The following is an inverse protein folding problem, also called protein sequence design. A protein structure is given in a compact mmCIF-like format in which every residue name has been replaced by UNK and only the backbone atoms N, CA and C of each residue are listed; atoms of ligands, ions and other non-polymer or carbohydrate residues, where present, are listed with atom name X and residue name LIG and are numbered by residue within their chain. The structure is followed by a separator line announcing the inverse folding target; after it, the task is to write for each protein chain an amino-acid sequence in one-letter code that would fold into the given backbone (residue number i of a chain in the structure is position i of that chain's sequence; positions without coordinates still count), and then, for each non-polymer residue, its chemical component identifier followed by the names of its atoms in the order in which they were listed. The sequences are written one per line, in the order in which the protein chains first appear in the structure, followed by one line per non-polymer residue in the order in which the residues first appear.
data_IF_036960669735
#
_entry.id   IF_036960669735
#
_cell.length_a   1.000
_cell.length_b   1.000
_cell.length_c   1.000
_cell.angle_alpha   90.00
_cell.angle_beta   90.00
_cell.angle_gamma   90.00
#
_symmetry.space_group_name_H-M   'P 1'
#
loop_
_entity.id
_entity.type
_entity.pdbx_description
1 polymer ?
#
# COMPACT_ATOMS: atom_id res chain seq x y z
N UNK A 1 -28.66 -11.86 -6.36
CA UNK A 1 -27.46 -10.76 -5.94
C UNK A 1 -26.51 -10.39 -5.81
N UNK A 2 -26.51 -8.73 -5.88
CA UNK A 2 -25.07 -8.06 -6.47
C UNK A 2 -24.40 -7.69 -4.91
N UNK A 3 -23.43 -7.66 -5.20
CA UNK A 3 -22.11 -7.22 -4.22
C UNK A 3 -21.11 -6.57 -4.74
N UNK A 4 -20.48 -5.58 -4.07
CA UNK A 4 -19.13 -5.60 -4.28
C UNK A 4 -18.10 -5.17 -3.19
N UNK A 5 -17.35 -5.49 -3.19
CA UNK A 5 -15.94 -5.40 -2.42
C UNK A 5 -14.98 -4.60 -2.93
N UNK A 6 -14.27 -4.09 -2.61
CA UNK A 6 -13.19 -3.20 -3.54
C UNK A 6 -12.89 -1.67 -2.67
N UNK A 7 -11.61 -1.83 -2.34
CA UNK A 7 -10.77 -1.33 -1.19
C UNK A 7 -9.36 -0.49 -1.84
N UNK A 8 -9.47 0.64 -1.57
CA UNK A 8 -8.44 1.15 -2.37
C UNK A 8 -7.44 1.96 -1.14
N UNK A 9 -6.13 2.19 -1.43
CA UNK A 9 -5.71 2.79 0.16
C UNK A 9 -4.40 3.14 -0.60
N UNK A 10 -3.65 4.27 -0.31
CA UNK A 10 -2.00 4.40 -0.14
C UNK A 10 -2.20 4.99 1.13
N UNK A 11 -0.76 4.28 0.94
CA UNK A 11 -0.24 4.73 2.82
C UNK A 11 1.22 4.20 2.79
N UNK A 12 1.80 4.05 3.62
CA UNK A 12 3.00 3.67 3.84
C UNK A 12 3.35 2.14 4.29
N UNK A 13 4.60 1.48 4.30
CA UNK A 13 4.59 -0.11 4.72
C UNK A 13 4.99 0.29 6.22
N UNK A 14 4.95 -0.51 6.98
CA UNK A 14 5.05 -0.67 8.16
C UNK A 14 6.47 -1.55 8.84
N UNK A 15 6.22 -2.28 7.75
CA UNK A 15 7.60 -3.33 8.16
C UNK A 15 8.07 -3.76 6.74
N UNK A 16 8.68 -4.24 6.58
CA UNK A 16 9.41 -5.35 5.32
C UNK A 16 8.64 -6.43 5.25
N UNK A 17 8.11 -6.66 3.70
CA UNK A 17 7.49 -7.51 3.08
C UNK A 17 7.68 -8.41 3.53
N UNK A 18 7.19 -9.84 4.17
CA UNK A 18 7.35 -11.07 4.60
C UNK A 18 6.96 -12.31 3.15
N UNK A 19 7.66 -12.34 2.70
CA UNK A 19 7.90 -13.47 1.24
C UNK A 19 7.46 -14.90 1.49
N UNK A 20 6.90 -15.81 1.47
CA UNK A 20 6.48 -17.11 1.53
C UNK A 20 5.87 -17.77 0.22
N UNK A 21 6.16 -18.62 0.48
CA UNK A 21 5.63 -19.51 -0.68
C UNK A 21 4.92 -21.13 -0.17
N UNK A 22 3.61 -20.43 -0.61
CA UNK A 22 2.33 -22.00 -0.61
C UNK A 22 3.07 -23.32 -0.56
N UNK A 23 2.75 -24.44 -0.45
CA UNK A 23 2.69 -25.67 -0.60
C UNK A 23 3.25 -25.55 -1.90
N UNK A 24 1.89 -24.65 -3.00
CA UNK A 24 2.10 -25.45 -4.63
C UNK A 24 3.59 -24.46 -4.83
N UNK A 25 3.64 -23.78 -4.62
CA UNK A 25 4.70 -22.55 -5.37
C UNK A 25 4.56 -21.65 -5.47
N UNK A 26 3.53 -21.10 -4.44
CA UNK A 26 2.79 -19.86 -5.20
C UNK A 26 3.45 -19.01 -4.47
N UNK A 27 4.36 -17.39 -4.95
CA UNK A 27 4.77 -16.94 -3.21
C UNK A 27 3.43 -15.67 -3.03
N UNK A 28 3.28 -15.59 -1.61
CA UNK A 28 2.65 -14.93 -0.77
C UNK A 28 3.41 -13.95 -0.10
N UNK A 29 2.98 -12.69 -0.76
CA UNK A 29 3.75 -11.82 0.22
C UNK A 29 2.97 -10.94 1.59
N UNK A 30 3.36 -10.41 2.68
CA UNK A 30 2.39 -9.80 3.51
C UNK A 30 3.15 -8.87 4.43
N UNK A 31 2.65 -7.62 4.19
CA UNK A 31 2.87 -6.50 5.27
C UNK A 31 2.22 -5.91 5.62
N UNK A 32 2.22 -4.99 6.61
CA UNK A 32 1.41 -3.93 7.05
C UNK A 32 1.44 -2.48 6.27
N UNK A 33 0.23 -1.69 5.93
CA UNK A 33 0.35 -0.37 5.76
C UNK A 33 -0.37 0.24 6.83
N UNK A 34 0.40 1.75 6.73
CA UNK A 34 -0.44 2.86 7.90
C UNK A 34 -0.83 3.73 6.98
N UNK A 35 -2.07 3.94 6.49
CA UNK A 35 -2.94 5.12 5.69
C UNK A 35 -3.34 5.99 7.18
N UNK A 36 -2.39 6.81 7.08
CA UNK A 36 -3.06 8.30 7.92
C UNK A 36 -3.94 9.02 7.78
N UNK A 37 -4.88 9.66 8.37
CA UNK A 37 -5.92 10.60 7.65
C UNK A 37 -5.62 11.49 8.67
N UNK A 38 -5.95 13.30 8.33
CA UNK A 38 -5.77 13.83 9.52
C UNK A 38 -7.33 14.50 9.40
N UNK A 39 -7.72 15.45 10.60
CA UNK A 39 -9.22 15.66 9.79
C UNK A 39 -9.39 16.85 11.64
N UNK A 40 -10.18 17.81 11.69
CA UNK A 40 -10.44 18.59 12.17
C UNK A 40 -11.75 18.04 13.28
N UNK A 41 -11.43 18.49 14.67
CA UNK A 41 -12.19 18.22 15.58
C UNK A 41 -12.31 19.90 16.17
N UNK A 42 -13.83 20.58 16.29
CA UNK A 42 -13.63 21.75 16.32
C UNK A 42 -12.35 23.12 15.75
N UNK A 43 -11.41 23.52 16.85
CA UNK A 43 -10.72 24.40 16.52
C UNK A 43 -9.34 23.56 16.00
N UNK A 44 -9.16 22.31 16.88
CA UNK A 44 -8.49 21.75 16.48
C UNK A 44 -7.90 20.35 15.31
N UNK A 45 -6.31 20.12 14.81
CA UNK A 45 -6.33 19.39 13.94
C UNK A 45 -5.82 18.11 14.44
N UNK A 46 -6.43 16.65 14.41
CA UNK A 46 -6.43 15.62 14.56
C UNK A 46 -5.81 14.87 13.43
N UNK A 47 -4.82 14.00 13.80
CA UNK A 47 -4.43 12.72 13.10
C UNK A 47 -5.12 11.71 13.64
N UNK A 48 -4.76 10.34 12.69
CA UNK A 48 -5.60 9.35 13.08
C UNK A 48 -4.61 8.17 11.75
N UNK A 49 -4.07 6.86 12.21
CA UNK A 49 -3.32 5.97 11.51
C UNK A 49 -4.42 4.63 11.55
N UNK A 50 -4.57 4.16 10.40
CA UNK A 50 -5.16 2.87 10.40
C UNK A 50 -4.45 2.24 9.73
N UNK A 51 -4.00 0.52 10.49
CA UNK A 51 -3.16 0.15 10.36
C UNK A 51 -3.83 -1.49 9.31
N UNK A 52 -3.57 -1.59 8.58
CA UNK A 52 -4.13 -2.77 7.85
C UNK A 52 -2.95 -3.68 7.35
N UNK A 53 -3.10 -5.07 7.37
CA UNK A 53 -2.01 -5.73 6.67
C UNK A 53 -2.74 -6.15 5.37
N UNK A 54 -1.82 -6.10 4.57
CA UNK A 54 -1.49 -6.46 3.22
C UNK A 54 -1.16 -7.38 2.73
N UNK A 55 -1.97 -8.57 1.64
CA UNK A 55 -1.63 -10.19 1.45
C UNK A 55 -1.51 -9.96 -0.38
N UNK A 56 -0.71 -10.19 -0.75
CA UNK A 56 -0.57 -10.24 -2.08
C UNK A 56 -0.07 -11.55 -2.59
N UNK A 57 -0.49 -11.82 -4.06
CA UNK A 57 0.32 -13.32 -4.51
C UNK A 57 0.40 -13.12 -5.86
N UNK A 58 1.44 -14.22 -6.00
CA UNK A 58 2.20 -14.52 -7.35
C UNK A 58 3.08 -13.31 -7.65
N UNK A 59 3.15 -13.16 -9.22
CA UNK A 59 4.46 -12.39 -9.50
C UNK A 59 4.38 -10.82 -8.67
N UNK A 60 3.01 -10.50 -8.13
CA UNK A 60 3.00 -9.32 -7.41
C UNK A 60 3.69 -9.25 -6.38
N UNK A 61 3.76 -10.15 -5.40
CA UNK A 61 4.03 -10.27 -4.05
C UNK A 61 5.75 -10.84 -4.36
N UNK A 62 6.59 -11.19 -5.66
CA UNK A 62 7.98 -10.80 -5.46
C UNK A 62 8.22 -10.02 -5.76
N UNK A 63 7.70 -9.41 -6.47
CA UNK A 63 7.59 -7.95 -6.73
C UNK A 63 7.65 -6.97 -5.77
N UNK A 64 7.05 -7.18 -4.57
CA UNK A 64 6.72 -6.09 -3.56
C UNK A 64 7.71 -6.35 -2.51
N UNK A 65 8.32 -7.87 -2.92
CA UNK A 65 9.61 -8.18 -1.63
C UNK A 65 10.62 -7.59 -2.35
N UNK A 66 10.69 -7.60 -3.33
CA UNK A 66 11.75 -6.92 -3.87
C UNK A 66 12.41 -5.62 -4.14
N UNK A 67 10.98 -5.13 -4.03
CA UNK A 67 10.97 -3.41 -4.28
C UNK A 67 10.70 -2.53 -2.97
N UNK A 68 9.76 -2.79 -2.36
CA UNK A 68 9.23 -1.92 -1.02
C UNK A 68 9.91 -3.04 -0.18
N UNK A 69 9.99 -1.50 0.97
CA UNK A 69 10.28 -1.98 2.02
C UNK A 69 9.86 -1.05 3.83
N UNK A 70 10.46 -1.19 4.48
CA UNK A 70 9.87 -0.41 5.74
C UNK A 70 10.32 1.02 5.14
N UNK A 71 8.52 1.94 5.04
CA UNK A 71 8.68 3.12 5.02
C UNK A 71 8.18 3.15 3.63
N UNK A 72 8.50 2.06 2.22
CA UNK A 72 7.92 3.11 1.12
C UNK A 72 6.53 3.17 1.10
N UNK A 73 5.91 4.09 0.25
CA UNK A 73 4.80 4.55 0.05
C UNK A 73 4.19 3.79 -1.19
N UNK A 74 3.28 3.15 -1.19
CA UNK A 74 2.35 2.05 -2.15
C UNK A 74 1.05 2.84 -1.88
N UNK A 75 0.04 2.71 -3.06
CA UNK A 75 -1.10 2.12 -3.27
C UNK A 75 -1.78 1.07 -3.39
N UNK A 76 -2.83 0.66 -2.88
CA UNK A 76 -3.00 -0.61 -2.80
C UNK A 76 -4.69 -0.75 -3.73
N UNK A 77 -5.17 -1.47 -4.62
CA UNK A 77 -6.20 -1.77 -5.01
C UNK A 77 -5.98 -3.23 -4.72
N UNK A 78 -7.47 -4.24 -4.22
CA UNK A 78 -7.64 -4.69 -3.88
C UNK A 78 -9.40 -5.15 -3.15
N UNK A 79 -9.37 -6.25 -2.38
CA UNK A 79 -10.75 -6.34 -1.82
C UNK A 79 -10.97 -6.68 -0.08
N UNK A 80 -11.35 -6.46 0.78
CA UNK A 80 -11.34 -6.30 2.27
C UNK A 80 -11.84 -8.13 2.51
N UNK A 81 -10.81 -8.42 3.45
CA UNK A 81 -11.06 -10.30 3.13
C UNK A 81 -10.92 -10.68 4.89
N UNK A 82 -12.22 -11.18 4.79
CA UNK A 82 -12.31 -11.90 6.70
C UNK A 82 -11.63 -13.15 6.98
N UNK A 83 -10.69 -13.25 7.49
CA UNK A 83 -10.31 -14.56 7.81
C UNK A 83 -10.62 -14.89 9.54
N UNK A 84 -10.88 -16.06 9.44
CA UNK A 84 -11.03 -16.52 10.65
C UNK A 84 -10.13 -18.04 11.05
N UNK A 85 -9.88 -18.01 11.94
CA UNK A 85 -9.04 -19.85 12.66
C UNK A 85 -9.12 -19.51 13.94
N UNK A 86 -9.13 -21.48 14.61
CA UNK A 86 -9.21 -21.09 15.92
C UNK A 86 -7.55 -21.45 16.35
N UNK A 87 -7.52 -21.20 17.27
CA UNK A 87 -5.92 -21.17 18.15
C UNK A 87 -6.06 -23.07 18.84
N UNK A 88 -5.01 -23.18 19.22
CA UNK A 88 -4.66 -24.30 19.86
C UNK A 88 -5.40 -24.26 21.10
N UNK A 89 -5.46 -23.24 21.60
CA UNK A 89 -6.15 -23.27 22.89
C UNK A 89 -7.67 -23.35 22.69
N UNK A 90 -7.73 -23.41 21.25
CA UNK A 90 -9.60 -23.50 21.11
C UNK A 90 -10.54 -22.12 21.06
N UNK A 91 -9.71 -21.06 20.90
CA UNK A 91 -9.83 -19.37 21.08
C UNK A 91 -9.99 -19.28 19.38
N UNK A 92 -11.22 -18.71 19.11
CA UNK A 92 -11.84 -18.45 18.01
C UNK A 92 -11.04 -17.39 17.45
N UNK A 93 -10.42 -16.75 16.44
CA UNK A 93 -9.51 -15.63 16.17
C UNK A 93 -9.81 -15.08 15.00
N UNK A 94 -10.26 -13.36 14.33
CA UNK A 94 -10.48 -13.48 13.08
C UNK A 94 -10.00 -12.16 12.89
N UNK A 95 -9.08 -11.98 11.58
CA UNK A 95 -9.21 -10.68 11.14
C UNK A 95 -9.16 -10.09 9.99
N UNK A 96 -9.52 -8.71 9.51
CA UNK A 96 -9.47 -8.34 8.48
C UNK A 96 -7.98 -8.52 7.79
N UNK A 97 -8.26 -8.79 6.53
CA UNK A 97 -7.02 -8.01 5.72
C UNK A 97 -7.42 -7.28 4.56
N UNK A 98 -6.22 -7.26 3.85
CA UNK A 98 -7.01 -6.73 1.78
C UNK A 98 -5.66 -7.48 1.14
N UNK A 99 -6.72 -8.33 0.19
CA UNK A 99 -6.10 -9.18 -0.76
C UNK A 99 -5.94 -8.24 -1.63
N UNK A 100 -4.61 -7.41 -2.05
CA UNK A 100 -4.25 -6.99 -3.13
C UNK A 100 -4.25 -7.48 -4.76
N UNK A 101 -4.88 -6.45 -5.53
CA UNK A 101 -5.25 -7.29 -6.79
C UNK A 101 -4.17 -6.12 -7.21
N UNK A 102 -3.89 -5.05 -7.24
CA UNK A 102 -2.60 -4.43 -7.74
C UNK A 102 -1.62 -3.24 -6.41
N UNK A 103 -0.63 -3.49 -6.82
CA UNK A 103 -0.22 -2.96 -6.61
C UNK A 103 0.86 -1.44 -6.97
N UNK A 104 0.64 -0.74 -6.78
CA UNK A 104 1.38 0.69 -7.75
C UNK A 104 2.48 1.52 -6.14
N UNK A 105 3.76 1.26 -7.07
CA UNK A 105 4.83 1.62 -6.38
C UNK A 105 4.88 3.36 -6.57
N UNK A 106 5.05 4.45 -5.55
CA UNK A 106 5.15 5.32 -5.44
C UNK A 106 6.58 6.06 -4.92
N UNK A 107 6.24 6.72 -5.54
CA UNK A 107 7.84 7.21 -5.74
C UNK A 107 7.83 8.09 -4.29
N UNK A 108 8.85 8.36 -3.31
CA UNK A 108 9.26 8.51 -2.20
C UNK A 108 9.07 10.45 -1.92
N UNK A 109 8.20 10.47 -1.01
CA UNK A 109 8.04 12.25 -1.35
C UNK A 109 9.19 12.94 -0.54
N UNK A 110 9.77 12.46 -0.31
CA UNK A 110 10.30 13.27 0.39
C UNK A 110 12.04 13.67 -0.17
N UNK A 111 11.51 14.25 -0.08
CA UNK A 111 12.07 14.93 -0.16
C UNK A 111 13.31 15.46 -0.29
N UNK A 112 13.79 15.10 0.17
CA UNK A 112 14.84 15.75 0.07
C UNK A 112 15.00 15.05 -1.03
N UNK A 113 15.27 14.24 -0.65
CA UNK A 113 15.93 14.20 -1.48
C UNK A 113 15.44 14.21 -2.91
N UNK A 114 14.70 14.18 -2.98
CA UNK A 114 14.25 14.27 -4.03
C UNK A 114 14.75 15.70 -4.70
N UNK A 115 14.22 16.20 -3.78
CA UNK A 115 14.67 17.26 -4.27
C UNK A 115 15.43 17.99 -5.60
N UNK A 116 16.19 17.24 -4.97
CA UNK A 116 17.76 17.62 -5.57
C UNK A 116 17.38 17.03 -6.89
N UNK A 117 17.57 16.52 -6.90
CA UNK A 117 17.39 15.49 -7.94
C UNK A 117 16.73 15.64 -9.08
N UNK A 118 15.65 15.92 -8.37
CA UNK A 118 14.44 16.14 -9.26
C UNK A 118 14.97 17.10 -10.07
N UNK A 119 15.36 18.00 -9.54
CA UNK A 119 16.04 19.07 -10.08
C UNK A 119 15.88 18.82 -11.32
N UNK A 120 17.33 18.10 -11.41
CA UNK A 120 17.70 17.78 -12.58
C UNK A 120 16.81 18.39 -13.18
N UNK A 121 16.69 16.87 -13.85
CA UNK A 121 15.61 16.54 -14.35
C UNK A 121 14.37 17.46 -14.67
N UNK A 122 14.41 17.94 -14.35
CA UNK A 122 13.33 18.43 -14.22
C UNK A 122 13.64 19.38 -15.64
N UNK A 123 14.31 19.64 -15.70
CA UNK A 123 14.99 20.76 -16.63
C UNK A 123 14.51 20.10 -17.88
N UNK A 124 14.58 19.18 -18.47
CA UNK A 124 14.48 18.76 -18.94
C UNK A 124 12.83 18.58 -19.46
N UNK A 125 12.39 19.31 -18.61
CA UNK A 125 11.39 19.55 -19.07
C UNK A 125 10.69 18.77 -19.41
N UNK A 126 10.98 18.65 -19.79
CA UNK A 126 10.50 18.16 -20.72
C UNK A 126 9.21 17.23 -19.75
N UNK A 127 10.13 17.30 -19.31
CA UNK A 127 8.65 17.06 -19.30
C UNK A 127 8.02 17.34 -19.19
N UNK A 128 7.99 17.87 -19.22
CA UNK A 128 7.09 18.19 -19.27
C UNK A 128 5.87 17.38 -19.32
N UNK A 129 6.20 17.44 -19.79
CA UNK A 129 5.31 16.89 -19.98
C UNK A 129 4.42 16.53 -19.07
N UNK A 130 5.22 16.14 -18.85
CA UNK A 130 4.18 16.14 -18.79
C UNK A 130 3.35 15.71 -18.26
N UNK A 131 2.93 15.61 -17.97
CA UNK A 131 2.25 16.04 -17.93
C UNK A 131 1.06 15.64 -17.33
N UNK A 132 1.78 15.11 -17.61
CA UNK A 132 0.98 14.70 -17.40
C UNK A 132 0.36 14.36 -16.83
N UNK A 133 0.45 14.06 -16.91
CA UNK A 133 -0.23 13.88 -16.24
C UNK A 133 -1.12 13.29 -15.41
N UNK A 134 -0.72 13.73 -15.02
CA UNK A 134 -1.45 13.20 -14.55
C UNK A 134 -1.86 13.43 -13.76
N UNK A 135 -2.42 13.49 -14.14
CA UNK A 135 -2.87 13.24 -14.28
C UNK A 135 -3.88 12.80 -13.58
N UNK A 136 -3.51 12.89 -13.34
CA UNK A 136 -4.38 12.07 -13.10
C UNK A 136 -4.87 11.87 -11.95
N UNK A 137 -4.36 12.51 -12.09
CA UNK A 137 -4.68 11.44 -11.02
C UNK A 137 -5.12 11.60 -9.99
N UNK A 138 -5.00 11.89 -9.65
CA UNK A 138 -4.86 11.98 -8.77
C UNK A 138 -6.03 11.79 -8.36
N UNK A 139 -6.28 11.34 -8.04
CA UNK A 139 -7.19 11.79 -7.38
C UNK A 139 -7.17 11.18 -6.75
N UNK A 140 -7.35 11.51 -6.35
CA UNK A 140 -7.65 10.74 -4.66
C UNK A 140 -8.00 11.98 -4.27
#
# INVERSE_FOLDING_TARGET
MASLNKVILLGNLTRDPELRYTPNGTPVSTFGLAVNRRYRQGDEWKDEVCYIDIVTYGRQAETVGEYLNKGSMAMIEGRLQWRSWETEDGQKRSKHEVVASNVQFMPRMRDEGGGRASTDFSSEGTAADLPLPPDDDIPF
#
